data_IF_128862373600
#
_entry.id   IF_128862373600
#
_cell.length_a   1.000
_cell.length_b   1.000
_cell.length_c   1.000
_cell.angle_alpha   90.00
_cell.angle_beta   90.00
_cell.angle_gamma   90.00
#
_symmetry.space_group_name_H-M   'P 1'
#
loop_
_entity.id
_entity.type
_entity.pdbx_description
1 polymer ?
#
# COMPACT_ATOMS: atom_id res chain seq x y z
N UNK A 1 32.56 9.39 13.49
CA UNK A 1 32.04 9.47 12.07
C UNK A 1 30.70 9.11 12.03
N UNK A 2 29.64 10.32 12.38
CA UNK A 2 28.69 9.87 12.89
C UNK A 2 27.73 11.57 12.77
N UNK A 3 27.33 11.91 11.79
CA UNK A 3 25.92 13.25 12.07
C UNK A 3 25.72 13.62 10.48
N UNK A 4 25.84 12.55 9.59
CA UNK A 4 25.23 13.25 8.20
C UNK A 4 24.28 13.40 7.77
N UNK A 5 23.31 13.25 9.20
CA UNK A 5 21.65 13.11 8.43
C UNK A 5 21.18 14.72 9.85
N UNK A 6 20.92 15.86 8.95
CA UNK A 6 20.63 16.65 9.75
C UNK A 6 18.87 17.15 9.95
N UNK A 7 18.19 16.96 11.25
CA UNK A 7 16.98 16.72 11.65
C UNK A 7 16.49 17.86 11.79
N UNK A 8 17.42 19.11 11.02
CA UNK A 8 17.18 20.56 11.41
C UNK A 8 16.64 21.43 10.18
N UNK A 9 15.47 21.94 10.08
CA UNK A 9 14.86 22.31 9.05
C UNK A 9 16.25 24.01 9.06
N UNK A 10 16.63 23.88 7.39
CA UNK A 10 17.06 25.01 7.39
C UNK A 10 16.32 26.18 7.55
N UNK A 11 16.76 27.06 8.08
CA UNK A 11 16.52 28.27 8.25
C UNK A 11 17.69 29.31 6.88
N UNK A 12 17.57 29.93 6.22
CA UNK A 12 18.18 30.64 5.06
C UNK A 12 17.53 32.24 5.46
N UNK A 13 18.90 32.70 6.00
CA UNK A 13 19.10 33.91 6.78
C UNK A 13 18.00 35.23 5.37
N UNK A 14 17.14 36.30 5.88
CA UNK A 14 16.85 37.11 4.47
C UNK A 14 15.93 36.12 3.70
N UNK A 15 15.25 35.12 3.86
CA UNK A 15 13.79 34.53 3.26
C UNK A 15 12.70 35.12 4.44
N UNK A 16 11.66 35.84 4.35
CA UNK A 16 10.60 35.39 5.50
C UNK A 16 10.51 34.27 5.25
N UNK A 17 10.26 33.70 6.48
CA UNK A 17 9.62 32.42 7.03
C UNK A 17 8.42 32.56 6.27
N UNK A 18 7.55 31.48 5.81
CA UNK A 18 6.25 31.33 5.46
C UNK A 18 5.68 31.32 6.94
N UNK A 19 4.44 32.00 6.90
CA UNK A 19 3.74 31.67 7.73
C UNK A 19 3.07 30.32 8.13
N UNK A 20 3.67 29.67 9.12
CA UNK A 20 2.99 28.60 9.58
C UNK A 20 1.35 28.32 8.80
N UNK A 21 1.19 27.45 8.18
CA UNK A 21 -0.21 26.98 7.52
C UNK A 21 -1.03 26.73 9.38
N UNK A 22 -1.87 28.17 9.42
CA UNK A 22 -2.65 27.69 9.88
C UNK A 22 -4.17 27.69 9.61
N UNK A 23 -3.85 25.88 9.26
CA UNK A 23 -4.66 25.04 8.92
C UNK A 23 -5.59 24.83 10.70
N UNK A 24 -6.28 25.84 11.22
CA UNK A 24 -7.30 25.33 12.16
C UNK A 24 -7.32 24.72 12.09
N UNK A 25 -7.45 23.64 13.57
CA UNK A 25 -7.33 22.34 13.78
C UNK A 25 -9.03 22.12 13.67
N UNK A 26 -9.64 21.92 12.57
CA UNK A 26 -10.61 20.50 12.37
C UNK A 26 -9.93 19.72 13.17
N UNK A 27 -11.31 18.65 13.14
CA UNK A 27 -11.27 17.40 14.03
C UNK A 27 -10.49 16.26 12.78
N UNK A 28 -9.62 16.80 12.60
CA UNK A 28 -9.30 15.91 10.91
C UNK A 28 -8.99 14.59 11.19
N UNK A 29 -9.92 13.68 10.92
CA UNK A 29 -9.70 12.13 11.21
C UNK A 29 -8.55 11.85 10.54
N UNK A 30 -7.11 11.08 10.91
CA UNK A 30 -6.08 10.84 10.54
C UNK A 30 -6.66 9.33 10.18
N UNK A 31 -6.12 8.79 9.07
CA UNK A 31 -6.21 7.55 8.53
C UNK A 31 -4.95 6.59 7.98
N UNK A 32 -4.73 5.27 8.54
CA UNK A 32 -3.58 4.50 8.30
C UNK A 32 -4.27 3.39 7.59
N UNK A 33 -3.16 2.46 6.86
CA UNK A 33 -3.83 1.83 5.98
C UNK A 33 -2.32 0.75 5.72
N UNK A 34 -3.02 -0.25 5.63
CA UNK A 34 -1.93 -1.32 4.52
C UNK A 34 -2.18 -2.03 3.59
N UNK A 35 -1.29 -2.83 2.68
CA UNK A 35 -2.08 -3.50 1.43
C UNK A 35 -1.01 -4.28 0.90
N UNK A 36 -1.58 -5.02 0.22
CA UNK A 36 -1.00 -6.18 -0.37
C UNK A 36 -1.06 -6.30 -2.14
N UNK A 37 -0.27 -6.49 -3.06
CA UNK A 37 -0.58 -6.31 -4.12
C UNK A 37 -0.37 -7.94 -4.81
N UNK A 38 -1.09 -8.24 -5.86
CA UNK A 38 -1.17 -9.66 -6.08
C UNK A 38 -1.26 -9.47 -8.02
N UNK A 39 -0.75 -10.78 -8.62
CA UNK A 39 -0.77 -11.09 -10.26
C UNK A 39 -2.15 -11.80 -10.00
N UNK A 40 -2.36 -12.59 -9.34
CA UNK A 40 -3.53 -13.37 -8.94
C UNK A 40 -4.88 -12.79 -9.51
N UNK A 41 -4.99 -13.32 -10.82
CA UNK A 41 -6.64 -13.05 -11.20
C UNK A 41 -7.71 -13.41 -10.25
N UNK A 42 -8.09 -14.76 -9.97
CA UNK A 42 -8.65 -15.21 -9.10
C UNK A 42 -8.88 -13.84 -7.70
N UNK A 43 -7.93 -13.56 -7.00
CA UNK A 43 -7.65 -12.68 -5.92
C UNK A 43 -8.05 -11.00 -6.54
N UNK A 44 -8.34 -10.39 -5.28
CA UNK A 44 -8.39 -8.89 -5.72
C UNK A 44 -6.82 -8.16 -5.87
N UNK A 45 -6.63 -7.07 -7.22
CA UNK A 45 -5.11 -6.92 -7.07
C UNK A 45 -4.74 -6.00 -6.07
N UNK A 46 -5.49 -5.95 -5.25
CA UNK A 46 -5.06 -4.84 -3.97
C UNK A 46 -5.77 -5.06 -3.32
N UNK A 47 -5.15 -5.83 -1.98
CA UNK A 47 -5.66 -6.49 -0.65
C UNK A 47 -5.48 -5.10 0.08
N UNK A 48 -6.75 -4.53 0.90
CA UNK A 48 -6.15 -3.24 1.81
C UNK A 48 -6.97 -3.55 3.14
N UNK A 49 -6.32 -2.62 4.02
CA UNK A 49 -6.78 -2.57 5.19
C UNK A 49 -7.04 -1.05 5.52
N UNK A 50 -8.01 -0.27 5.65
CA UNK A 50 -7.98 1.44 6.16
C UNK A 50 -8.80 1.59 7.44
N UNK A 51 -8.33 2.05 8.49
CA UNK A 51 -9.04 2.53 10.00
C UNK A 51 -8.47 3.73 10.01
N UNK A 52 -9.12 4.27 10.96
CA UNK A 52 -9.09 5.59 11.86
C UNK A 52 -8.04 5.66 12.94
N UNK A 53 -7.00 5.99 12.84
CA UNK A 53 -5.62 6.18 13.91
C UNK A 53 -5.97 6.98 14.87
N UNK A 54 -5.84 5.74 16.25
CA UNK A 54 -6.23 7.00 17.29
C UNK A 54 -4.75 6.33 18.30
N UNK A 55 -4.64 6.96 19.18
CA UNK A 55 -3.44 6.75 19.74
C UNK A 55 -3.14 5.70 20.26
N UNK A 56 -3.95 4.57 19.95
CA UNK A 56 -4.01 3.12 20.77
C UNK A 56 -3.56 2.22 19.40
N UNK A 57 -3.75 2.78 17.95
CA UNK A 57 -3.80 1.55 16.65
C UNK A 57 -2.99 2.86 16.01
N UNK A 58 -1.97 3.38 15.77
CA UNK A 58 -1.03 3.77 14.77
C UNK A 58 -0.93 2.80 14.10
N UNK A 59 -0.07 2.81 12.97
CA UNK A 59 0.83 1.75 11.91
C UNK A 59 1.80 1.28 12.96
N UNK A 60 1.50 0.35 13.18
CA UNK A 60 2.54 -0.57 14.36
C UNK A 60 2.51 -2.13 13.90
N UNK A 61 3.08 -3.22 15.00
CA UNK A 61 3.43 -4.33 14.91
C UNK A 61 1.63 -5.11 15.07
N UNK A 62 1.14 -4.56 15.92
CA UNK A 62 -0.02 -5.38 16.25
C UNK A 62 -0.99 -5.14 14.83
N UNK A 63 -1.20 -4.48 14.13
CA UNK A 63 -2.03 -3.93 13.53
C UNK A 63 -1.45 -4.61 11.20
N UNK A 64 -0.17 -4.56 11.84
CA UNK A 64 0.59 -5.44 10.85
C UNK A 64 0.45 -6.81 11.11
N UNK A 65 0.52 -7.26 12.30
CA UNK A 65 0.12 -9.05 12.20
C UNK A 65 -1.35 -9.33 11.98
N UNK A 66 -2.39 -8.36 12.73
CA UNK A 66 -3.71 -8.04 12.41
C UNK A 66 -4.36 -8.23 10.10
N UNK A 67 -3.55 -7.30 9.86
CA UNK A 67 -3.62 -7.54 8.49
C UNK A 67 -3.31 -8.79 8.09
N UNK A 68 -2.19 -9.64 8.13
CA UNK A 68 -1.94 -10.28 7.47
C UNK A 68 -2.48 -11.80 8.19
N UNK A 69 -3.27 -12.11 9.25
CA UNK A 69 -3.98 -12.95 10.06
C UNK A 69 -5.47 -12.50 9.01
N UNK A 70 -5.96 -11.03 8.72
CA UNK A 70 -7.09 -11.27 8.17
C UNK A 70 -7.13 -11.66 6.38
N UNK A 71 -5.77 -11.11 5.99
CA UNK A 71 -5.48 -11.76 4.80
C UNK A 71 -5.83 -13.46 4.43
N UNK A 72 -4.80 -14.11 5.51
CA UNK A 72 -4.96 -15.56 5.41
C UNK A 72 -5.98 -16.65 6.03
N UNK A 73 -6.85 -15.43 6.68
CA UNK A 73 -8.18 -16.05 6.62
C UNK A 73 -9.23 -16.32 5.67
N UNK A 74 -9.03 -14.81 5.56
CA UNK A 74 -9.88 -14.48 3.86
C UNK A 74 -9.43 -15.42 2.51
N UNK A 75 -8.73 -16.15 2.46
CA UNK A 75 -8.20 -17.14 1.78
C UNK A 75 -7.62 -15.82 0.61
N UNK A 76 -7.09 -14.49 1.20
CA UNK A 76 -5.64 -14.11 0.10
C UNK A 76 -4.47 -14.88 0.46
N UNK A 77 -4.34 -15.47 0.76
CA UNK A 77 -3.01 -16.23 0.69
C UNK A 77 -2.68 -17.52 0.83
N UNK A 78 -2.32 -18.22 -0.53
CA UNK A 78 -2.05 -19.59 -0.49
C UNK A 78 -1.06 -20.53 0.06
N UNK A 79 -0.95 -22.19 -0.12
CA UNK A 79 0.37 -22.48 -0.16
C UNK A 79 1.49 -22.43 -1.35
N UNK A 80 2.53 -21.95 -0.61
CA UNK A 80 4.01 -21.63 -1.39
C UNK A 80 3.69 -20.28 -1.99
N UNK A 81 2.80 -19.24 -1.61
CA UNK A 81 2.83 -17.94 -2.08
C UNK A 81 4.54 -17.62 -1.05
N UNK A 82 4.80 -16.03 -1.87
CA UNK A 82 5.72 -15.46 -1.27
C UNK A 82 5.52 -13.79 -1.01
N UNK A 83 5.27 -13.74 0.19
CA UNK A 83 4.94 -11.84 0.41
C UNK A 83 6.28 -11.47 0.36
N UNK A 84 6.27 -10.60 -0.64
CA UNK A 84 7.30 -9.25 -0.11
C UNK A 84 7.12 -8.25 0.48
N UNK A 85 7.73 -7.70 1.07
CA UNK A 85 7.71 -7.26 2.56
C UNK A 85 8.74 -5.86 2.51
N UNK A 86 8.47 -4.62 2.54
CA UNK A 86 9.51 -3.72 3.22
C UNK A 86 10.39 -4.08 4.34
N UNK A 87 11.41 -3.13 4.33
CA UNK A 87 12.12 -3.42 5.15
C UNK A 87 11.65 -2.72 7.01
N UNK A 88 10.60 -2.19 6.91
CA UNK A 88 10.28 -1.35 8.08
C UNK A 88 9.81 -2.31 9.49
N UNK A 89 10.28 -1.53 10.53
CA UNK A 89 11.21 -2.31 11.43
C UNK A 89 9.93 -2.94 12.65
N UNK A 90 8.73 -2.73 12.38
CA UNK A 90 7.51 -3.72 12.87
C UNK A 90 7.65 -5.11 12.31
N UNK A 91 7.71 -5.18 11.09
CA UNK A 91 7.51 -6.51 10.01
C UNK A 91 8.75 -7.16 10.89
N UNK A 92 10.03 -6.82 11.36
CA UNK A 92 11.50 -7.70 11.69
C UNK A 92 11.22 -7.19 13.35
N UNK A 93 10.04 -7.43 14.12
CA UNK A 93 9.84 -6.84 15.67
C UNK A 93 9.76 -8.88 16.21
N UNK A 94 10.01 -8.98 17.24
CA UNK A 94 9.67 -10.52 17.98
C UNK A 94 8.10 -10.97 17.52
N UNK A 95 7.13 -10.02 17.19
CA UNK A 95 6.12 -10.41 16.91
C UNK A 95 5.96 -10.85 15.65
N UNK A 96 6.23 -9.82 14.36
CA UNK A 96 6.50 -9.74 13.02
C UNK A 96 6.94 -10.72 12.61
N UNK A 97 8.35 -11.62 13.76
CA UNK A 97 8.77 -12.62 13.29
C UNK A 97 8.19 -14.11 13.39
N UNK A 98 7.12 -13.93 14.67
CA UNK A 98 6.23 -15.03 15.34
C UNK A 98 5.00 -15.01 13.89
N UNK A 99 4.59 -13.96 13.33
CA UNK A 99 3.92 -14.15 12.34
C UNK A 99 4.50 -14.94 11.17
N UNK A 100 5.59 -14.51 10.56
CA UNK A 100 6.18 -14.72 9.66
C UNK A 100 6.31 -16.13 10.22
N UNK A 101 7.33 -16.99 11.20
CA UNK A 101 6.83 -18.69 11.38
C UNK A 101 5.44 -19.39 11.57
N UNK A 102 4.09 -18.57 11.80
CA UNK A 102 2.88 -18.61 12.06
C UNK A 102 2.29 -19.02 10.42
N UNK A 103 3.02 -17.86 9.67
CA UNK A 103 2.13 -17.91 7.97
C UNK A 103 3.10 -19.16 7.37
N UNK A 104 3.91 -19.66 7.68
CA UNK A 104 4.86 -21.05 7.20
C UNK A 104 4.76 -22.05 7.54
N UNK A 105 4.39 -21.84 8.87
CA UNK A 105 4.01 -23.10 9.94
C UNK A 105 2.69 -24.25 9.47
N UNK A 106 1.58 -22.91 9.00
CA UNK A 106 -0.22 -23.21 9.07
C UNK A 106 -0.26 -23.13 7.44
N UNK A 107 0.12 -22.00 7.00
CA UNK A 107 -0.54 -21.76 5.77
C UNK A 107 1.01 -21.81 4.06
N UNK A 108 2.01 -22.42 4.90
CA UNK A 108 2.70 -22.66 3.63
C UNK A 108 3.51 -21.11 2.98
N UNK A 109 3.32 -20.25 3.67
CA UNK A 109 3.68 -18.74 2.91
C UNK A 109 5.03 -18.34 3.57
N UNK A 110 6.06 -17.96 2.81
CA UNK A 110 7.02 -17.47 3.22
C UNK A 110 7.46 -15.93 3.27
N UNK A 111 7.77 -15.27 3.85
CA UNK A 111 8.34 -13.66 3.71
C UNK A 111 9.39 -13.30 3.46
N UNK A 112 9.54 -12.60 2.69
CA UNK A 112 10.83 -11.84 1.74
C UNK A 112 11.15 -10.22 2.15
N UNK A 113 12.19 -10.17 2.70
CA UNK A 113 12.35 -8.35 3.47
C UNK A 113 13.23 -7.49 2.06
N UNK A 114 12.48 -6.86 1.11
CA UNK A 114 13.65 -5.54 0.66
C UNK A 114 14.38 -5.67 1.24
N UNK A 115 15.81 -5.10 0.47
CA UNK A 115 16.91 -4.40 1.50
C UNK A 115 16.93 -3.13 2.03
N UNK A 116 17.31 -2.72 2.83
CA UNK A 116 17.19 -1.67 3.66
C UNK A 116 17.14 -0.41 2.56
N UNK A 117 16.86 0.42 2.81
CA UNK A 117 15.85 1.64 2.24
C UNK A 117 15.82 1.33 0.65
N UNK A 118 15.33 0.11 0.12
CA UNK A 118 15.19 -0.08 -1.11
C UNK A 118 13.23 -0.43 -1.53
N UNK A 119 12.59 0.69 -0.69
CA UNK A 119 10.90 0.52 -0.54
C UNK A 119 10.79 1.44 -2.24
N UNK A 120 11.65 1.75 -3.01
CA UNK A 120 11.28 2.04 -4.39
C UNK A 120 11.44 0.48 -5.36
N UNK A 121 11.97 -0.80 -4.94
CA UNK A 121 11.48 -1.93 -4.88
C UNK A 121 10.45 -2.83 -4.74
N UNK A 122 8.90 -2.17 -4.32
CA UNK A 122 7.87 -2.46 -3.86
C UNK A 122 6.97 -1.66 -4.81
N UNK A 123 6.16 -2.80 -5.39
CA UNK A 123 5.21 -2.07 -6.44
C UNK A 123 4.25 -1.38 -5.74
N UNK A 124 3.64 -1.54 -4.59
CA UNK A 124 2.97 -1.17 -3.75
C UNK A 124 2.92 0.74 -4.00
N UNK A 125 4.01 1.10 -3.56
CA UNK A 125 4.53 2.49 -3.48
C UNK A 125 3.67 2.82 -5.06
N UNK A 126 3.61 2.69 -5.62
CA UNK A 126 2.87 2.64 -7.23
C UNK A 126 1.42 3.32 -6.94
N UNK A 127 0.98 2.02 -6.53
CA UNK A 127 -0.45 1.52 -6.14
C UNK A 127 -0.96 2.85 -5.29
N UNK A 128 -0.12 3.25 -4.43
CA UNK A 128 -0.12 4.39 -3.46
C UNK A 128 -0.20 6.01 -4.08
N UNK A 129 0.43 6.05 -4.65
CA UNK A 129 0.79 7.43 -5.75
C UNK A 129 -0.51 7.51 -6.87
N UNK A 130 -0.84 6.17 -6.94
CA UNK A 130 -1.90 6.45 -8.08
C UNK A 130 -3.29 6.11 -7.61
N UNK A 131 -3.74 5.38 -6.33
CA UNK A 131 -4.82 6.21 -5.54
C UNK A 131 -4.88 7.12 -5.31
N UNK A 132 -3.66 7.78 -4.41
CA UNK A 132 -3.52 9.32 -3.98
C UNK A 132 -3.66 10.08 -5.41
N UNK A 133 -3.52 9.92 -6.52
CA UNK A 133 -4.03 10.71 -7.80
C UNK A 133 -5.34 10.67 -8.24
N UNK A 134 -6.10 9.25 -7.98
CA UNK A 134 -7.27 9.13 -8.50
C UNK A 134 -8.08 10.05 -7.33
N UNK A 135 -8.08 9.77 -5.76
CA UNK A 135 -8.68 10.46 -5.03
C UNK A 135 -8.71 12.19 -5.29
N UNK A 136 -7.56 12.65 -5.56
CA UNK A 136 -7.84 14.13 -5.70
C UNK A 136 -8.44 14.25 -7.11
N UNK A 137 -8.69 13.66 -7.87
CA UNK A 137 -9.58 13.84 -8.79
C UNK A 137 -11.03 13.41 -8.36
N UNK A 138 -11.45 12.73 -7.85
CA UNK A 138 -12.74 12.23 -7.70
C UNK A 138 -13.24 13.83 -6.65
N UNK A 139 -12.38 14.46 -6.19
CA UNK A 139 -12.65 15.59 -5.36
C UNK A 139 -12.49 16.86 -6.32
N UNK A 140 -11.33 16.93 -6.80
CA UNK A 140 -12.09 17.99 -8.15
C UNK A 140 -13.36 18.05 -8.65
N UNK A 141 -13.24 17.03 -9.39
CA UNK A 141 -14.61 16.82 -10.18
C UNK A 141 -16.33 17.00 -9.24
N UNK A 142 -15.73 16.69 -8.04
CA UNK A 142 -16.74 16.92 -7.03
C UNK A 142 -17.82 16.15 -7.18
N UNK A 143 -17.16 14.57 -7.60
CA UNK A 143 -17.88 13.55 -7.36
C UNK A 143 -17.76 12.70 -5.68
N UNK A 144 -16.91 13.26 -5.10
CA UNK A 144 -16.74 13.15 -3.66
C UNK A 144 -16.51 14.30 -3.06
N UNK A 145 -16.85 14.47 -1.39
CA UNK A 145 -16.13 15.19 -0.89
C UNK A 145 -14.74 14.93 -0.07
N UNK A 146 -14.12 16.05 -0.09
CA UNK A 146 -13.02 15.93 0.47
C UNK A 146 -13.16 15.49 1.51
N UNK A 147 -14.32 15.70 2.68
CA UNK A 147 -14.40 15.59 4.32
C UNK A 147 -14.54 14.21 4.47
N UNK A 148 -14.89 13.35 3.49
CA UNK A 148 -15.22 11.54 3.47
C UNK A 148 -14.27 10.94 3.07
N UNK A 149 -13.10 11.10 3.62
CA UNK A 149 -12.01 11.00 3.51
C UNK A 149 -11.40 9.44 3.13
N UNK A 150 -12.73 8.52 3.84
CA UNK A 150 -12.67 7.20 3.80
C UNK A 150 -13.25 6.73 2.61
N UNK A 151 -14.42 7.35 1.75
CA UNK A 151 -14.66 6.94 0.84
C UNK A 151 -14.07 7.58 -0.49
N UNK A 152 -13.44 8.60 -0.30
CA UNK A 152 -12.84 8.94 -1.43
C UNK A 152 -11.40 8.40 -1.42
N UNK A 153 -11.25 7.46 -0.41
CA UNK A 153 -9.60 6.43 -1.02
C UNK A 153 -10.40 4.99 -0.89
N UNK A 154 -11.46 4.52 -0.75
CA UNK A 154 -11.99 3.48 -0.77
C UNK A 154 -12.28 3.19 -2.19
N UNK A 155 -12.90 4.56 -3.02
CA UNK A 155 -13.21 4.44 -4.53
C UNK A 155 -11.90 4.47 -5.57
N UNK A 156 -10.74 4.91 -4.76
CA UNK A 156 -9.88 5.56 -5.79
C UNK A 156 -8.86 4.37 -5.14
N UNK A 157 -8.85 3.07 -4.14
CA UNK A 157 -8.30 1.92 -4.25
C UNK A 157 -8.39 1.20 -4.96
N UNK A 158 -9.81 0.87 -5.13
CA UNK A 158 -10.72 -0.25 -5.62
C UNK A 158 -10.71 0.11 -7.40
N UNK A 159 -9.89 0.67 -8.12
CA UNK A 159 -9.46 1.36 -9.04
C UNK A 159 -8.61 0.30 -9.75
N UNK A 160 -7.33 0.52 -8.84
CA UNK A 160 -6.32 -0.61 -9.00
C UNK A 160 -6.37 -1.54 -9.76
N UNK A 161 -6.09 -1.91 -10.87
CA UNK A 161 -6.49 -3.36 -11.91
C UNK A 161 -5.17 -4.27 -11.95
N UNK A 162 -5.32 -5.64 -12.09
CA UNK A 162 -3.88 -6.31 -12.46
C UNK A 162 -2.95 -5.99 -13.24
N UNK A 163 -3.58 -4.80 -14.53
CA UNK A 163 -2.66 -4.77 -14.83
C UNK A 163 -1.50 -3.43 -15.24
N UNK A 164 -2.18 -2.53 -13.59
CA UNK A 164 -1.38 -1.73 -12.92
C UNK A 164 -0.24 -2.34 -12.06
N UNK A 165 -0.83 -3.75 -11.30
CA UNK A 165 0.37 -4.51 -10.58
C UNK A 165 1.33 -5.11 -11.51
N UNK A 166 0.66 -5.66 -12.54
CA UNK A 166 1.90 -6.36 -13.80
C UNK A 166 2.52 -5.22 -14.10
N UNK A 167 2.28 -4.02 -14.73
CA UNK A 167 3.49 -2.94 -14.87
C UNK A 167 4.42 -2.53 -14.05
N UNK A 168 3.60 -2.37 -12.44
CA UNK A 168 4.65 -2.16 -11.45
C UNK A 168 5.60 -2.65 -10.77
N UNK A 169 5.38 -3.96 -11.05
CA UNK A 169 6.27 -5.08 -11.07
C UNK A 169 7.28 -5.44 -11.76
N UNK A 170 7.29 -5.30 -12.82
CA UNK A 170 8.05 -5.45 -13.96
C UNK A 170 8.97 -3.96 -13.98
N UNK A 171 8.36 -2.72 -14.09
CA UNK A 171 8.85 -1.65 -13.62
C UNK A 171 10.51 -1.71 -12.81
N UNK A 172 9.61 -2.14 -11.39
CA UNK A 172 10.91 -2.43 -10.42
C UNK A 172 11.61 -3.74 -10.58
N UNK A 173 11.22 -3.86 -11.74
CA UNK A 173 12.60 -5.40 -12.15
C UNK A 173 12.20 -6.50 -12.03
N UNK A 174 10.91 -6.93 -11.54
CA UNK A 174 10.27 -8.40 -11.12
C UNK A 174 10.47 -8.96 -12.45
N UNK A 175 10.63 -9.95 -12.87
CA UNK A 175 10.90 -11.12 -13.66
C UNK A 175 8.88 -11.89 -13.37
N UNK A 176 8.17 -11.57 -14.15
CA UNK A 176 6.98 -12.02 -14.66
C UNK A 176 6.87 -13.32 -15.33
N UNK A 177 6.59 -14.69 -14.32
CA UNK A 177 6.26 -15.58 -15.85
C UNK A 177 5.14 -15.38 -16.88
N UNK A 178 5.90 -15.79 -18.46
CA UNK A 178 4.72 -15.08 -19.52
C UNK A 178 3.21 -15.91 -18.91
N UNK A 179 3.27 -17.18 -18.44
CA UNK A 179 2.00 -17.75 -18.53
C UNK A 179 1.02 -16.86 -17.55
N UNK A 180 1.53 -15.94 -16.44
CA UNK A 180 0.98 -14.95 -15.51
C UNK A 180 0.67 -13.89 -16.34
N UNK A 181 1.29 -13.59 -17.50
CA UNK A 181 1.41 -11.94 -18.16
C UNK A 181 0.13 -12.37 -18.64
N UNK A 182 0.30 -13.30 -19.59
CA UNK A 182 -1.01 -13.61 -20.19
C UNK A 182 -2.42 -13.80 -19.69
N UNK A 183 -2.39 -13.89 -19.06
CA UNK A 183 -3.28 -14.51 -17.81
C UNK A 183 -4.48 -13.35 -17.83
N UNK A 184 -3.43 -12.13 -16.79
CA UNK A 184 -3.31 -10.84 -16.31
C UNK A 184 -4.17 -9.81 -17.60
N UNK A 185 -2.87 -10.19 -18.98
CA UNK A 185 -3.28 -9.49 -20.24
C UNK A 185 -4.56 -10.04 -20.47
N UNK A 186 -5.23 -11.00 -20.54
CA UNK A 186 -6.06 -11.58 -20.91
C UNK A 186 -7.33 -11.53 -19.90
N UNK A 187 -7.35 -11.13 -18.95
CA UNK A 187 -8.71 -10.51 -17.79
C UNK A 187 -8.82 -9.16 -17.95
N UNK A 188 -7.83 -8.34 -18.08
CA UNK A 188 -7.99 -7.26 -18.36
C UNK A 188 -8.40 -6.86 -19.39
N UNK A 189 -8.09 -7.12 -20.87
CA UNK A 189 -9.28 -7.10 -21.94
C UNK A 189 -10.75 -7.20 -22.06
N UNK A 190 -10.85 -8.41 -20.68
CA UNK A 190 -12.23 -9.03 -20.71
C UNK A 190 -13.30 -7.84 -19.71
N UNK A 191 -12.21 -6.67 -19.14
CA UNK A 191 -12.65 -6.18 -17.69
C UNK A 191 -13.04 -4.23 -18.47
N UNK A 192 -12.79 -4.54 -19.91
CA UNK A 192 -12.87 -2.99 -19.95
C UNK A 192 -14.85 -2.85 -20.10
N UNK A 193 -15.53 -2.39 -19.71
CA UNK A 193 -17.11 -2.30 -19.93
C UNK A 193 -16.73 -1.33 -21.02
N UNK A 194 -17.81 -1.93 -21.89
CA UNK A 194 -17.99 -1.50 -23.34
C UNK A 194 -19.36 -0.24 -22.82
N UNK A 195 -19.35 0.50 -22.16
CA UNK A 195 -20.22 1.50 -21.57
C UNK A 195 -19.86 2.88 -21.77
N UNK A 196 -20.26 4.18 -22.49
CA UNK A 196 -19.64 5.05 -22.84
C UNK A 196 -19.29 6.21 -22.20
N UNK A 197 -18.74 7.25 -22.74
CA UNK A 197 -18.38 8.59 -22.09
C UNK A 197 -19.99 9.28 -22.32
#
# INVERSE_FOLDING_TARGET
MTDLFCKKQRHIPGLPTPPPPSTGSTNSKHYSWFGMTSLRIDKPPLFWKMYETTKGNSQDGDEHVDFFMAAAESGQLDYGDVVVTDNWAPHRSARGKELEDYLFDYYGVCMVYLPPHRSDLNPIEHCWGRAKSYARYLVAERFLDASDTKDVMEAALNRITHADILADMQHDGYGVEESTRVSVESFSKRSIPVEKI
#
